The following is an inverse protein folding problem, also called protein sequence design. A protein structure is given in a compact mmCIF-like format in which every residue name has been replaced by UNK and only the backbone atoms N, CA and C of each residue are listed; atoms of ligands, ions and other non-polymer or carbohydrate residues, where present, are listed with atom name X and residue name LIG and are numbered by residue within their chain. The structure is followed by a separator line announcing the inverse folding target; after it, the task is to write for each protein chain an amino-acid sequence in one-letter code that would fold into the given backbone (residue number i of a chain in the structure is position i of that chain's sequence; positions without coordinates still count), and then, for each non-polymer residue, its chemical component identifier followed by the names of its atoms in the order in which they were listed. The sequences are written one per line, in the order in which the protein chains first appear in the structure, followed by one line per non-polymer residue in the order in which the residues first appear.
data_IF_786549050635
#
_entry.id   IF_786549050635
#
_cell.length_a   1.000
_cell.length_b   1.000
_cell.length_c   1.000
_cell.angle_alpha   90.00
_cell.angle_beta   90.00
_cell.angle_gamma   90.00
#
_symmetry.space_group_name_H-M   'P 1'
#
loop_
_entity.id
_entity.type
_entity.pdbx_description
1 polymer ?
#
# COMPACT_ATOMS: atom_id res chain seq x y z
N UNK A 1 13.55 8.38 -7.77
CA UNK A 1 13.94 7.52 -8.11
C UNK A 1 12.81 6.73 -8.92
N UNK A 2 12.76 6.31 -9.97
CA UNK A 2 11.62 6.15 -11.11
C UNK A 2 11.55 5.03 -11.51
N UNK A 3 10.74 4.03 -10.78
CA UNK A 3 9.92 2.74 -11.55
C UNK A 3 10.10 2.19 -12.55
N UNK A 4 10.40 3.41 -13.51
CA UNK A 4 10.02 2.67 -15.16
C UNK A 4 11.25 1.70 -15.52
N UNK A 5 12.11 1.21 -14.63
CA UNK A 5 13.47 0.60 -14.95
C UNK A 5 13.56 -0.74 -14.17
N UNK A 6 12.75 -0.98 -13.35
CA UNK A 6 12.33 -1.91 -12.38
C UNK A 6 11.79 -3.38 -12.68
N UNK A 7 10.65 -3.07 -13.69
CA UNK A 7 9.57 -3.78 -13.71
C UNK A 7 9.45 -4.74 -15.06
N UNK A 8 11.04 -4.02 -16.04
CA UNK A 8 10.73 -5.10 -17.38
C UNK A 8 10.78 -6.63 -17.48
N UNK A 9 10.16 -7.03 -16.18
CA UNK A 9 10.07 -8.66 -16.78
C UNK A 9 9.48 -8.88 -17.90
N UNK A 10 10.23 -8.59 -18.96
CA UNK A 10 9.98 -9.16 -20.51
C UNK A 10 9.49 -10.67 -20.57
N UNK A 11 8.17 -11.11 -20.65
CA UNK A 11 7.90 -12.48 -20.72
C UNK A 11 7.63 -12.44 -22.41
N UNK A 12 8.65 -13.04 -23.01
CA UNK A 12 8.89 -13.16 -24.02
C UNK A 12 7.28 -13.89 -24.50
N UNK A 13 7.05 -14.35 -25.67
CA UNK A 13 5.99 -15.38 -26.09
C UNK A 13 6.87 -16.77 -26.41
N UNK A 14 7.84 -16.84 -25.96
CA UNK A 14 8.80 -18.31 -25.66
C UNK A 14 9.04 -18.66 -24.28
N UNK A 15 8.30 -18.09 -23.21
CA UNK A 15 8.91 -18.55 -22.06
C UNK A 15 10.13 -18.67 -21.56
N UNK A 16 11.00 -17.76 -22.19
CA UNK A 16 12.52 -17.66 -21.55
C UNK A 16 12.32 -16.49 -20.54
N UNK A 17 12.53 -16.82 -19.13
CA UNK A 17 13.41 -15.28 -18.85
C UNK A 17 14.17 -14.91 -19.29
N UNK A 18 14.77 -13.44 -19.98
CA UNK A 18 15.72 -12.78 -20.22
C UNK A 18 16.10 -12.39 -19.08
N UNK A 19 17.62 -12.35 -18.86
CA UNK A 19 18.10 -11.56 -18.02
C UNK A 19 17.92 -10.01 -17.54
N UNK A 20 17.14 -10.38 -16.69
CA UNK A 20 17.25 -9.05 -15.67
C UNK A 20 18.36 -8.05 -15.23
N UNK A 21 19.18 -8.88 -15.28
CA UNK A 21 20.77 -8.35 -14.28
C UNK A 21 21.56 -7.05 -14.57
N UNK A 22 21.39 -6.77 -15.76
CA UNK A 22 21.97 -5.52 -16.73
C UNK A 22 21.34 -4.03 -16.05
N UNK A 23 19.94 -3.83 -16.00
CA UNK A 23 19.02 -2.82 -15.91
C UNK A 23 19.09 -2.21 -14.50
N UNK A 24 20.03 -2.83 -13.15
CA UNK A 24 19.87 -2.72 -12.01
C UNK A 24 21.24 -1.83 -12.20
N UNK A 25 22.66 -2.20 -12.71
CA UNK A 25 23.95 -1.54 -12.30
C UNK A 25 23.91 -0.14 -12.79
N UNK A 26 22.82 0.61 -13.46
CA UNK A 26 22.45 1.75 -13.51
C UNK A 26 21.24 2.56 -12.88
N UNK A 27 21.77 3.32 -12.09
CA UNK A 27 20.27 3.84 -11.15
C UNK A 27 19.78 4.98 -12.18
N UNK A 28 20.74 6.00 -12.69
CA UNK A 28 19.83 6.92 -13.23
C UNK A 28 20.21 6.58 -15.15
N UNK A 29 19.30 6.77 -15.87
CA UNK A 29 19.11 6.64 -17.57
C UNK A 29 18.96 7.95 -18.08
N UNK A 30 18.47 9.31 -17.40
CA UNK A 30 18.42 10.22 -17.91
C UNK A 30 17.55 10.45 -18.90
N UNK A 31 16.35 9.07 -19.11
CA UNK A 31 15.48 9.38 -20.73
C UNK A 31 14.27 10.09 -20.28
N UNK A 32 14.05 10.07 -18.80
CA UNK A 32 12.90 10.88 -18.04
C UNK A 32 13.03 12.15 -17.72
N UNK A 33 14.07 13.15 -18.25
CA UNK A 33 14.62 14.51 -18.08
C UNK A 33 13.61 15.20 -18.75
N UNK A 34 12.86 15.02 -19.51
CA UNK A 34 11.83 15.54 -20.80
C UNK A 34 10.47 15.40 -20.26
N UNK A 35 10.18 14.95 -18.95
CA UNK A 35 8.64 14.87 -18.26
C UNK A 35 7.97 13.43 -18.58
N UNK A 36 8.72 12.76 -19.66
CA UNK A 36 7.77 11.68 -19.49
C UNK A 36 8.89 10.47 -18.73
N UNK A 37 8.03 9.52 -18.88
CA UNK A 37 8.23 7.91 -18.14
C UNK A 37 8.20 6.70 -19.47
N UNK A 38 8.62 5.80 -19.25
CA UNK A 38 8.38 4.34 -19.50
C UNK A 38 7.34 3.48 -18.85
N UNK A 39 6.43 2.81 -19.46
CA UNK A 39 5.92 1.85 -19.05
C UNK A 39 6.57 0.38 -19.16
N UNK A 40 6.32 -0.69 -18.48
CA UNK A 40 6.75 -1.96 -18.89
C UNK A 40 6.48 -2.66 -19.82
N UNK A 41 5.49 -2.30 -20.95
CA UNK A 41 5.35 -2.41 -22.16
C UNK A 41 5.99 -2.25 -23.35
N UNK A 42 7.03 -0.53 -22.43
CA UNK A 42 7.64 0.01 -23.51
C UNK A 42 6.78 1.17 -24.30
N UNK A 43 5.76 1.45 -23.74
CA UNK A 43 5.33 2.67 -23.82
C UNK A 43 5.90 3.91 -23.08
N UNK A 44 5.43 4.92 -23.62
CA UNK A 44 5.85 6.30 -23.32
C UNK A 44 4.77 6.92 -22.40
N UNK A 45 4.71 7.55 -21.70
CA UNK A 45 3.59 7.96 -21.22
C UNK A 45 4.23 9.77 -19.97
N UNK A 46 3.40 10.80 -20.51
CA UNK A 46 3.60 11.60 -19.43
C UNK A 46 3.64 11.33 -17.49
N UNK A 47 4.70 11.65 -17.05
CA UNK A 47 5.23 11.70 -15.50
C UNK A 47 4.00 11.98 -14.43
N UNK A 48 2.72 12.75 -15.08
CA UNK A 48 1.98 13.01 -14.24
C UNK A 48 0.05 12.84 -14.79
N UNK A 49 0.36 11.21 -15.63
CA UNK A 49 -0.66 10.47 -15.99
C UNK A 49 -1.08 9.75 -14.57
N UNK A 50 -2.23 9.77 -14.94
CA UNK A 50 -2.92 9.17 -13.79
C UNK A 50 -2.80 7.68 -13.61
N UNK A 51 -2.12 6.80 -14.68
CA UNK A 51 -1.33 5.55 -14.42
C UNK A 51 -0.23 5.98 -13.86
N UNK A 52 0.54 6.94 -13.61
CA UNK A 52 2.08 6.86 -12.75
C UNK A 52 2.13 7.70 -11.36
N UNK A 53 0.62 8.12 -11.53
CA UNK A 53 0.17 8.51 -10.46
C UNK A 53 -0.24 7.25 -9.73
N UNK A 54 -0.90 6.31 -9.59
CA UNK A 54 -1.38 5.16 -9.54
C UNK A 54 -0.61 4.36 -8.72
N UNK A 55 0.31 3.79 -9.28
CA UNK A 55 1.41 2.59 -8.94
C UNK A 55 2.78 3.85 -8.10
N UNK A 56 2.77 5.06 -8.57
CA UNK A 56 3.76 6.18 -7.74
C UNK A 56 3.47 5.76 -6.07
N UNK A 57 1.68 6.22 -5.60
CA UNK A 57 1.16 6.08 -5.00
C UNK A 57 0.84 4.80 -3.86
N UNK A 58 0.82 3.60 -4.43
CA UNK A 58 1.06 2.33 -4.32
C UNK A 58 2.78 2.35 -3.17
N UNK A 59 3.29 2.79 -4.27
CA UNK A 59 5.25 2.45 -3.92
C UNK A 59 5.41 3.28 -2.69
N UNK A 60 4.73 4.72 -2.41
CA UNK A 60 4.59 5.16 -1.26
C UNK A 60 4.16 4.58 -0.19
N UNK A 61 3.21 3.83 -0.01
CA UNK A 61 2.39 2.98 0.68
C UNK A 61 3.26 2.08 1.28
N UNK A 62 4.30 1.56 -0.14
CA UNK A 62 5.09 0.19 0.38
C UNK A 62 5.99 0.70 1.30
N UNK A 63 6.46 1.80 0.70
CA UNK A 63 7.80 2.82 1.49
C UNK A 63 6.81 3.22 3.05
N UNK A 64 6.11 3.26 3.40
CA UNK A 64 5.06 4.21 4.76
C UNK A 64 5.00 2.48 5.27
N UNK A 65 4.65 1.22 4.90
CA UNK A 65 4.76 0.02 5.59
C UNK A 65 6.28 -0.17 5.98
N UNK A 66 6.72 0.15 5.22
CA UNK A 66 8.67 0.23 5.55
C UNK A 66 9.09 0.79 6.96
N UNK A 67 8.53 1.91 6.98
CA UNK A 67 8.59 2.66 8.82
C UNK A 67 7.96 1.75 9.50
N UNK A 68 6.96 1.29 9.44
CA UNK A 68 5.91 0.45 10.59
C UNK A 68 7.07 -0.54 10.91
N UNK A 69 7.37 -1.29 9.83
CA UNK A 69 8.22 -2.78 9.90
C UNK A 69 9.75 -2.17 10.59
N UNK A 70 10.33 -0.61 10.07
CA UNK A 70 11.49 -0.41 10.93
C UNK A 70 10.83 0.03 12.61
N UNK A 71 10.00 0.05 12.93
CA UNK A 71 9.68 0.92 14.26
C UNK A 71 10.11 -0.49 15.27
N UNK A 72 10.17 0.13 16.46
CA UNK A 72 10.49 -0.80 17.84
C UNK A 72 9.18 -1.46 17.95
N UNK A 73 8.70 -2.62 19.02
CA UNK A 73 7.60 -3.05 19.46
C UNK A 73 6.59 -3.72 18.03
N UNK A 74 7.09 -3.77 16.98
CA UNK A 74 6.60 -4.52 16.26
C UNK A 74 6.89 -6.27 16.14
N UNK A 75 5.75 -7.27 16.71
CA UNK A 75 5.77 -8.54 16.75
C UNK A 75 5.96 -9.14 15.24
N UNK A 76 6.40 -10.77 15.77
CA UNK A 76 6.65 -11.50 14.46
C UNK A 76 5.44 -11.64 13.87
N UNK A 77 4.49 -11.19 13.88
CA UNK A 77 3.13 -11.95 13.40
C UNK A 77 3.42 -10.30 12.59
N UNK A 78 2.48 -9.92 12.84
CA UNK A 78 2.50 -8.65 12.20
C UNK A 78 3.61 -8.03 11.59
N UNK A 79 5.07 -8.68 11.42
CA UNK A 79 5.94 -8.49 10.44
C UNK A 79 6.01 -9.22 9.24
N UNK A 80 5.59 -10.17 9.65
CA UNK A 80 5.20 -11.83 8.70
C UNK A 80 4.20 -11.10 7.50
N UNK A 81 3.15 -10.82 8.47
CA UNK A 81 1.78 -10.23 7.51
C UNK A 81 2.21 -9.23 6.78
N UNK A 82 3.06 -7.96 7.61
CA UNK A 82 3.32 -6.67 6.03
C UNK A 82 4.27 -7.06 5.25
N UNK A 83 5.50 -8.02 5.89
CA UNK A 83 6.54 -8.18 5.04
C UNK A 83 5.60 -8.52 3.75
N UNK A 84 4.83 -9.76 3.35
CA UNK A 84 4.00 -10.02 2.77
C UNK A 84 3.53 -9.06 1.73
N UNK A 85 2.78 -8.53 2.52
CA UNK A 85 2.16 -7.04 2.22
C UNK A 85 3.19 -6.47 0.82
N UNK A 86 4.18 -6.38 1.30
CA UNK A 86 5.35 -5.57 0.38
C UNK A 86 5.75 -6.03 -0.93
N UNK A 87 5.57 -7.44 -0.45
CA UNK A 87 5.58 -8.33 -1.60
C UNK A 87 4.57 -8.16 -3.04
N UNK A 88 3.22 -7.87 -1.87
CA UNK A 88 2.11 -8.14 -2.83
C UNK A 88 1.75 -6.25 -3.80
N UNK A 89 2.15 -5.63 -2.76
CA UNK A 89 1.96 -4.03 -3.63
C UNK A 89 3.32 -3.83 -4.53
N UNK A 90 4.23 -4.19 -4.80
CA UNK A 90 5.26 -4.65 -6.08
C UNK A 90 4.27 -5.39 -6.74
N UNK A 91 3.71 -6.41 -6.44
CA UNK A 91 3.20 -6.90 -7.70
C UNK A 91 2.31 -6.20 -7.84
N UNK A 92 1.00 -5.23 -7.51
CA UNK A 92 0.04 -4.47 -7.99
C UNK A 92 0.55 -3.19 -8.95
N UNK A 93 1.99 -2.85 -8.24
CA UNK A 93 2.83 -1.85 -8.65
C UNK A 93 3.06 -2.42 -10.27
N UNK A 94 3.43 -3.93 -10.35
CA UNK A 94 3.75 -4.10 -11.54
C UNK A 94 2.66 -4.06 -12.73
N UNK A 95 1.39 -5.02 -12.27
CA UNK A 95 0.29 -5.00 -12.36
C UNK A 95 -0.08 -3.48 -13.22
N UNK A 96 -0.42 -2.46 -12.53
CA UNK A 96 -0.25 -1.31 -12.94
C UNK A 96 0.43 -0.57 -13.93
N UNK A 97 2.04 -0.80 -13.88
CA UNK A 97 2.75 -0.27 -14.50
C UNK A 97 2.68 -0.76 -16.03
N UNK A 98 2.17 -2.01 -16.22
CA UNK A 98 2.53 -2.81 -17.43
C UNK A 98 1.23 -3.11 -18.14
N UNK A 99 -0.06 -2.58 -18.90
CA UNK A 99 -1.35 -2.83 -19.51
C UNK A 99 -1.63 -4.06 -19.23
N UNK A 100 -2.39 -4.62 -19.05
CA UNK A 100 -3.36 -6.02 -19.12
C UNK A 100 -2.46 -6.67 -18.66
N UNK A 101 -2.06 -6.20 -17.37
CA UNK A 101 -0.97 -7.48 -16.83
C UNK A 101 -1.84 -8.16 -15.71
N UNK A 102 -1.88 -8.89 -15.09
CA UNK A 102 -2.65 -9.82 -13.86
C UNK A 102 -1.74 -10.08 -13.00
N UNK A 103 -1.75 -9.52 -11.87
CA UNK A 103 -0.70 -10.49 -10.60
C UNK A 103 -1.45 -10.58 -9.18
N UNK A 104 -2.32 -9.27 -9.22
CA UNK A 104 -3.41 -9.43 -7.89
C UNK A 104 -4.21 -10.39 -8.38
N UNK A 105 -4.42 -11.59 -7.53
CA UNK A 105 -5.69 -12.55 -7.44
C UNK A 105 -6.80 -12.35 -6.20
N UNK A 106 -8.16 -12.83 -6.98
CA UNK A 106 -8.76 -12.99 -5.89
C UNK A 106 -8.59 -13.68 -4.18
N UNK A 107 -7.24 -14.58 -4.97
CA UNK A 107 -7.12 -15.36 -3.11
C UNK A 107 -5.87 -14.56 -2.43
N UNK A 108 -5.58 -13.75 -3.22
CA UNK A 108 -4.48 -12.54 -2.55
C UNK A 108 -5.25 -11.37 -1.64
N UNK A 109 -7.15 -11.30 -1.76
CA UNK A 109 -7.66 -10.51 -1.68
C UNK A 109 -7.99 -11.41 -0.09
N UNK A 110 -8.88 -12.97 -0.49
CA UNK A 110 -9.49 -13.75 0.51
C UNK A 110 -8.30 -13.88 1.59
N UNK A 111 -7.14 -14.17 1.51
CA UNK A 111 -6.01 -13.93 2.25
C UNK A 111 -5.73 -12.83 3.28
N UNK A 112 -5.85 -11.53 2.85
CA UNK A 112 -6.08 -10.02 3.70
C UNK A 112 -7.26 -10.23 4.66
N UNK A 113 -8.05 -10.87 4.06
CA UNK A 113 -9.25 -11.11 4.93
C UNK A 113 -9.08 -11.68 6.11
N UNK A 114 -8.42 -13.10 6.21
CA UNK A 114 -8.34 -13.98 6.64
C UNK A 114 -7.17 -14.13 7.85
N UNK A 115 -6.35 -13.12 7.31
CA UNK A 115 -5.25 -12.21 7.89
C UNK A 115 -5.65 -11.29 9.25
N UNK A 116 -6.60 -10.34 8.80
CA UNK A 116 -7.76 -9.11 9.13
C UNK A 116 -8.41 -9.81 10.37
N UNK A 117 -9.00 -11.07 10.08
CA UNK A 117 -9.61 -11.74 10.71
C UNK A 117 -8.88 -12.37 12.39
N UNK A 118 -7.59 -13.04 11.93
CA UNK A 118 -6.85 -13.57 12.75
C UNK A 118 -6.49 -11.73 14.02
N UNK A 119 -6.18 -11.12 13.59
CA UNK A 119 -5.88 -10.00 14.54
C UNK A 119 -6.98 -9.57 15.16
N UNK A 120 -7.98 -9.30 14.27
CA UNK A 120 -9.08 -8.49 15.12
C UNK A 120 -10.20 -9.37 16.27
N UNK A 121 -9.92 -10.96 15.88
CA UNK A 121 -10.70 -11.96 17.10
C UNK A 121 -10.78 -11.46 18.06
N UNK A 122 -8.96 -11.35 18.53
CA UNK A 122 -9.13 -11.82 20.09
C UNK A 122 -9.06 -9.65 20.67
N UNK A 123 -9.11 -8.88 19.28
CA UNK A 123 -9.48 -7.35 19.86
C UNK A 123 -10.64 -7.14 20.62
N UNK A 124 -10.95 -6.30 21.49
CA UNK A 124 -12.47 -5.79 22.12
C UNK A 124 -12.92 -5.07 20.89
N UNK A 125 -14.29 -5.25 20.96
CA UNK A 125 -15.35 -4.20 20.48
C UNK A 125 -14.72 -3.24 20.35
N UNK A 126 -15.41 -2.11 19.21
CA UNK A 126 -14.96 -0.62 19.41
C UNK A 126 -16.32 -0.17 19.37
N UNK A 127 -16.40 1.26 20.54
CA UNK A 127 -17.18 1.79 20.88
C UNK A 127 -17.50 2.99 20.16
N UNK A 128 -16.59 3.77 19.94
CA UNK A 128 -16.51 5.06 18.95
C UNK A 128 -15.01 4.91 17.98
N UNK A 129 -15.07 5.85 17.52
CA UNK A 129 -13.55 6.10 16.86
C UNK A 129 -12.46 6.19 17.61
N UNK A 130 -11.15 6.03 16.62
CA UNK A 130 -10.23 5.97 17.30
C UNK A 130 -9.28 6.98 17.00
N UNK A 131 -8.23 7.65 17.90
CA UNK A 131 -7.59 8.72 17.00
C UNK A 131 -6.70 8.24 16.48
N UNK A 132 -5.71 8.73 15.38
CA UNK A 132 -4.27 8.30 15.01
C UNK A 132 -3.06 7.80 16.07
N UNK A 133 -2.62 7.29 16.49
CA UNK A 133 -1.80 7.32 17.73
C UNK A 133 -1.37 5.95 18.04
N UNK A 134 -0.79 6.19 20.06
CA UNK A 134 -1.12 4.37 20.16
C UNK A 134 0.77 4.17 20.12
N UNK A 135 1.70 5.40 20.10
CA UNK A 135 3.21 4.81 20.04
C UNK A 135 3.67 4.90 18.37
N UNK A 136 5.00 4.91 18.44
CA UNK A 136 5.58 5.12 16.68
C UNK A 136 5.11 4.00 15.77
N UNK A 137 4.59 2.72 15.78
CA UNK A 137 4.74 1.74 14.89
C UNK A 137 3.14 1.72 14.81
N UNK A 138 2.55 1.96 15.57
CA UNK A 138 0.92 2.53 15.31
C UNK A 138 0.37 3.94 14.46
N UNK A 139 1.19 4.57 15.55
CA UNK A 139 1.14 5.99 14.25
C UNK A 139 1.57 5.85 13.00
N UNK A 140 2.70 5.31 12.85
CA UNK A 140 3.30 5.23 11.56
C UNK A 140 2.50 4.21 10.21
N UNK A 141 2.04 3.01 10.91
CA UNK A 141 0.80 2.50 10.63
C UNK A 141 -0.88 2.84 9.98
N UNK A 142 -1.05 4.28 11.14
CA UNK A 142 -2.40 4.97 10.33
C UNK A 142 -1.71 5.53 9.57
N UNK A 143 -0.43 6.02 9.01
CA UNK A 143 -0.16 7.20 8.53
C UNK A 143 -0.33 6.11 6.74
N UNK A 144 0.33 4.95 6.74
CA UNK A 144 0.11 3.79 5.75
C UNK A 144 -1.36 3.31 5.59
N UNK A 145 -2.07 3.47 6.43
CA UNK A 145 -3.65 3.14 6.28
C UNK A 145 -4.14 4.71 5.95
N UNK A 146 -3.75 5.67 5.62
CA UNK A 146 -4.35 6.73 4.78
C UNK A 146 -3.88 6.66 3.58
N UNK A 147 -2.71 6.51 3.10
CA UNK A 147 -1.55 6.28 2.20
C UNK A 147 -2.68 5.68 1.28
N UNK A 148 -2.57 3.76 1.87
CA UNK A 148 -3.72 3.13 1.38
C UNK A 148 -4.89 3.55 0.78
N UNK A 149 -5.57 4.33 1.60
CA UNK A 149 -6.95 4.84 1.00
C UNK A 149 -6.70 5.84 0.13
N UNK A 150 -5.61 6.73 -0.30
CA UNK A 150 -5.14 7.44 -1.50
C UNK A 150 -4.96 6.38 -2.53
N UNK A 151 -4.00 5.65 -2.37
CA UNK A 151 -3.76 4.93 -3.42
C UNK A 151 -5.20 3.78 -4.22
N UNK A 152 -5.66 3.89 -3.45
CA UNK A 152 -7.46 3.16 -3.74
C UNK A 152 -7.91 4.20 -4.96
N UNK A 153 -8.14 5.04 -3.97
CA UNK A 153 -8.55 6.65 -5.15
C UNK A 153 -7.96 6.98 -6.10
N UNK A 154 -6.80 6.95 -6.00
CA UNK A 154 -5.48 6.81 -7.46
C UNK A 154 -6.29 5.72 -8.47
N UNK A 155 -6.35 4.81 -7.72
CA UNK A 155 -6.60 3.32 -9.10
C UNK A 155 -7.91 3.41 -9.38
N UNK A 156 -9.01 3.76 -8.55
CA UNK A 156 -9.88 4.33 -9.37
C UNK A 156 -10.28 5.15 -10.23
N UNK A 157 -9.51 6.52 -9.72
CA UNK A 157 -9.23 7.45 -10.66
C UNK A 157 -8.71 7.21 -12.22
N UNK A 158 -7.71 6.43 -12.12
CA UNK A 158 -7.37 5.22 -13.64
C UNK A 158 -8.51 4.56 -13.91
N UNK A 159 -9.06 4.04 -13.23
CA UNK A 159 -10.17 2.98 -13.99
C UNK A 159 -11.28 3.82 -14.29
N UNK A 160 -11.71 4.97 -14.14
CA UNK A 160 -12.20 5.80 -15.02
C UNK A 160 -11.90 5.61 -16.31
N UNK A 161 -10.68 5.90 -17.08
CA UNK A 161 -10.27 6.53 -18.04
C UNK A 161 -9.29 5.11 -18.84
N UNK A 162 -9.00 4.51 -17.99
CA UNK A 162 -8.40 3.34 -18.28
C UNK A 162 -9.05 1.59 -18.15
N UNK A 163 -8.82 0.25 -18.85
CA UNK A 163 -8.81 -0.39 -18.21
C UNK A 163 -8.08 -1.19 -17.48
N UNK A 164 -8.57 -1.28 -15.85
CA UNK A 164 -8.18 -1.85 -14.75
C UNK A 164 -8.75 -2.95 -14.37
N UNK A 165 -7.90 -4.20 -13.77
CA UNK A 165 -8.42 -5.01 -13.01
C UNK A 165 -9.54 -4.39 -11.64
N UNK A 166 -10.92 -5.09 -11.48
CA UNK A 166 -11.43 -4.67 -10.26
C UNK A 166 -10.16 -4.67 -9.01
N UNK A 167 -9.55 -6.17 -9.43
CA UNK A 167 -8.74 -6.63 -8.07
C UNK A 167 -7.58 -5.66 -7.69
N UNK A 168 -7.71 -4.87 -8.14
CA UNK A 168 -6.55 -4.02 -7.75
C UNK A 168 -6.89 -3.06 -6.57
N UNK A 169 -8.40 -2.52 -7.02
CA UNK A 169 -8.85 -1.79 -6.06
C UNK A 169 -9.50 -2.25 -4.66
N UNK A 170 -9.95 -3.46 -5.08
CA UNK A 170 -10.50 -4.49 -4.15
C UNK A 170 -9.49 -4.68 -3.07
N UNK A 171 -8.25 -5.53 -3.39
CA UNK A 171 -6.96 -5.29 -2.40
C UNK A 171 -6.68 -4.30 -1.93
N UNK A 172 -6.33 -3.45 -2.65
CA UNK A 172 -6.61 -1.63 -1.53
C UNK A 172 -7.46 -1.36 -0.22
N UNK A 173 -8.39 -1.44 -0.80
CA UNK A 173 -9.80 -1.30 -0.17
C UNK A 173 -9.26 -2.04 1.13
N UNK A 174 -9.27 -3.53 0.86
CA UNK A 174 -9.20 -4.49 2.17
C UNK A 174 -8.09 -4.17 3.27
N UNK A 175 -6.73 -3.94 2.12
CA UNK A 175 -5.43 -3.79 2.87
C UNK A 175 -6.06 -2.34 3.92
N UNK A 176 -6.42 -1.43 3.37
CA UNK A 176 -6.80 -0.43 4.21
C UNK A 176 -7.67 -0.98 5.59
N UNK A 177 -8.32 -1.94 5.55
CA UNK A 177 -8.90 -2.04 6.57
C UNK A 177 -8.00 -3.39 7.59
N UNK A 178 -7.09 -4.11 7.19
CA UNK A 178 -6.63 -4.88 7.45
C UNK A 178 -4.43 -3.97 8.80
N UNK A 179 -4.87 -2.88 7.75
CA UNK A 179 -3.47 -1.71 8.43
C UNK A 179 -4.43 -1.52 9.55
N UNK A 180 -5.81 -1.17 10.03
CA UNK A 180 -6.58 -0.21 10.53
C UNK A 180 -6.73 -1.42 11.70
N UNK A 181 -6.87 -2.65 11.95
CA UNK A 181 -6.96 -3.48 13.02
C UNK A 181 -5.36 -3.88 13.15
N UNK A 182 -4.34 -3.45 12.60
CA UNK A 182 -2.43 -3.82 12.53
C UNK A 182 -2.83 -2.22 13.77
N UNK A 183 -3.01 -1.13 13.49
CA UNK A 183 -2.85 0.04 14.50
C UNK A 183 -3.59 -0.74 15.55
N UNK A 184 -4.70 -1.00 15.82
CA UNK A 184 -4.86 -1.35 16.96
C UNK A 184 -4.11 -2.55 18.10
N UNK A 185 -3.65 -3.41 17.23
CA UNK A 185 -2.86 -4.39 17.89
C UNK A 185 -1.45 -3.99 18.66
N UNK A 186 -1.09 -2.97 17.43
CA UNK A 186 0.05 -1.87 17.68
C UNK A 186 0.33 -1.39 18.74
N UNK A 187 -1.40 -0.32 19.20
CA UNK A 187 -1.46 0.77 19.67
C UNK A 187 -1.24 -0.08 21.41
N UNK A 188 -2.17 -1.50 20.98
CA UNK A 188 -2.59 -2.25 22.54
C UNK A 188 -0.80 -2.83 22.86
N UNK A 189 0.18 -3.11 22.44
CA UNK A 189 1.30 -3.83 22.41
C UNK A 189 2.44 -2.90 22.89
N UNK A 190 2.23 -1.87 22.61
CA UNK A 190 3.03 -0.89 22.69
C UNK A 190 2.63 -0.07 24.26
N UNK A 191 1.78 -0.33 24.83
CA UNK A 191 1.18 -0.36 26.40
C UNK A 191 0.42 1.55 26.46
N UNK A 192 0.34 2.02 25.51
CA UNK A 192 -0.08 3.33 25.12
C UNK A 192 -1.51 3.10 24.79
N UNK A 193 -2.15 2.23 24.52
CA UNK A 193 -3.38 2.00 24.15
C UNK A 193 -4.48 2.66 23.11
N UNK A 194 -5.61 2.66 23.16
CA UNK A 194 -6.57 3.28 21.76
C UNK A 194 -7.16 4.40 22.58
N UNK A 195 -6.59 5.71 21.70
CA UNK A 195 -7.41 6.33 22.44
C UNK A 195 -9.10 7.07 21.60
N UNK A 196 -9.59 7.01 22.45
CA UNK A 196 -10.77 7.07 21.69
C UNK A 196 -11.56 8.33 21.29
N UNK A 197 -11.97 8.85 19.95
CA UNK A 197 -12.43 10.38 19.66
C UNK A 197 -13.57 10.37 20.62
N UNK A 198 -13.63 11.91 21.69
CA UNK A 198 -14.61 12.52 22.63
C UNK A 198 -15.36 13.31 21.63
N UNK A 199 -16.56 13.30 21.05
CA UNK A 199 -17.23 13.99 20.53
C UNK A 199 -18.01 15.27 20.64
N UNK A 200 -18.60 14.90 22.45
CA UNK A 200 -19.14 15.57 23.06
C UNK A 200 -18.55 16.52 23.67
N UNK A 201 -16.81 16.30 23.89
CA UNK A 201 -15.98 17.68 24.19
C UNK A 201 -16.17 19.15 23.85
N UNK A 202 -17.16 19.27 22.64
CA UNK A 202 -17.14 20.82 22.24
C UNK A 202 -18.65 21.20 22.81
N UNK A 203 -19.36 20.17 23.41
CA UNK A 203 -20.69 20.19 23.79
C UNK A 203 -20.72 20.80 25.22
N UNK A 204 -19.42 20.92 26.05
CA UNK A 204 -19.24 21.50 27.32
C UNK A 204 -18.71 23.01 27.38
N UNK A 205 -19.38 23.76 27.61
CA UNK A 205 -19.18 25.38 27.63
C UNK A 205 -17.81 25.50 28.33
N UNK A 206 -16.89 26.05 28.39
CA UNK A 206 -15.53 26.41 28.84
C UNK A 206 -15.88 26.72 30.76
N UNK A 207 -15.76 26.30 31.40
CA UNK A 207 -16.11 26.25 32.72
C UNK A 207 -15.53 28.18 32.60
N UNK A 208 -16.16 28.93 33.26
CA UNK A 208 -15.55 30.61 33.42
C UNK A 208 -14.78 30.28 34.78
#
# INVERSE_FOLDING_TARGET
MYWSSCWAVRVSASGKRTDVGNRLSRIYTRTGDDGTTGLGDGSRVPKDSLRVAAYGTVDELNSAIGIVLASDGVDDAVREALTQVQHELFDLGGELCIPGMAMIEDADIDRLEQVLDSFNDPLPGLKDFILPGGGMAAASCHLARTVCRRAERDVISLAHVEDVRPQASRYLNRLSDLLFVICRVLARASGHGEVLWQHERRRKPAAV
#
